data_IF_204839508456
#
_entry.id   IF_204839508456
#
_cell.length_a   1.000
_cell.length_b   1.000
_cell.length_c   1.000
_cell.angle_alpha   90.00
_cell.angle_beta   90.00
_cell.angle_gamma   90.00
#
_symmetry.space_group_name_H-M   'P 1'
#
loop_
_entity.id
_entity.type
_entity.pdbx_description
1 polymer ?
#
# COMPACT_ATOMS: atom_id res chain seq x y z
N UNK A 1 -9.84 -9.23 -9.03
CA UNK A 1 -9.76 -8.76 -10.55
C UNK A 1 -11.01 -7.65 -9.90
N UNK A 2 -11.90 -6.51 -11.01
CA UNK A 2 -12.81 -5.76 -10.48
C UNK A 2 -14.07 -5.72 -11.53
N UNK A 3 -15.19 -5.66 -11.42
CA UNK A 3 -16.11 -5.63 -11.95
C UNK A 3 -17.58 -4.87 -11.81
N UNK A 4 -17.90 -4.47 -12.72
CA UNK A 4 -19.16 -3.65 -12.11
C UNK A 4 -20.16 -4.18 -12.67
N UNK A 5 -21.31 -4.33 -12.06
CA UNK A 5 -22.59 -5.30 -11.87
C UNK A 5 -23.98 -4.61 -11.62
N UNK A 6 -24.94 -4.51 -12.72
CA UNK A 6 -26.67 -3.34 -11.97
C UNK A 6 -26.59 -4.77 -10.57
N UNK A 7 -27.22 -3.31 -9.93
CA UNK A 7 -27.95 -4.27 -8.56
C UNK A 7 -29.22 -4.57 -8.95
N UNK A 8 -29.89 -5.81 -8.80
CA UNK A 8 -30.99 -6.25 -8.80
C UNK A 8 -32.04 -5.45 -7.72
N UNK A 9 -32.89 -4.46 -8.05
CA UNK A 9 -33.65 -3.73 -7.07
C UNK A 9 -34.93 -4.74 -7.08
N UNK A 10 -35.57 -5.05 -8.22
CA UNK A 10 -36.96 -6.30 -7.45
C UNK A 10 -36.67 -7.35 -6.69
N UNK A 11 -35.41 -7.68 -6.75
CA UNK A 11 -35.30 -8.59 -5.76
C UNK A 11 -35.60 -8.61 -4.03
N UNK A 12 -35.80 -9.77 -3.43
CA UNK A 12 -36.41 -9.76 -1.66
C UNK A 12 -35.23 -10.11 -1.32
N UNK A 13 -34.84 -9.30 -0.83
CA UNK A 13 -33.67 -8.68 0.41
C UNK A 13 -33.93 -10.22 1.69
N UNK A 14 -34.93 -10.22 1.99
CA UNK A 14 -35.15 -11.09 2.76
C UNK A 14 -35.17 -12.69 2.62
N UNK A 15 -35.35 -12.53 1.06
CA UNK A 15 -35.07 -14.19 0.55
C UNK A 15 -33.71 -13.82 0.01
N UNK A 16 -32.70 -13.29 -0.17
CA UNK A 16 -31.27 -12.89 -0.19
C UNK A 16 -30.53 -12.94 1.12
N UNK A 17 -31.34 -12.52 1.98
CA UNK A 17 -30.27 -13.06 3.13
C UNK A 17 -30.74 -14.80 3.84
N UNK A 18 -31.85 -15.53 3.60
CA UNK A 18 -31.47 -17.13 2.87
C UNK A 18 -31.18 -17.55 1.63
N UNK A 19 -30.32 -16.66 0.96
CA UNK A 19 -29.31 -17.32 0.01
C UNK A 19 -29.90 -17.52 -0.92
N UNK A 20 -31.39 -17.64 -1.16
CA UNK A 20 -32.16 -17.70 -2.58
C UNK A 20 -31.86 -16.36 -3.60
N UNK A 21 -31.89 -16.68 -4.67
CA UNK A 21 -31.61 -15.10 -5.63
C UNK A 21 -32.43 -15.83 -6.64
N UNK A 22 -33.05 -14.69 -7.66
CA UNK A 22 -33.83 -14.29 -9.02
C UNK A 22 -33.20 -15.63 -9.72
N UNK A 23 -33.67 -15.73 -10.54
CA UNK A 23 -33.09 -16.44 -12.22
C UNK A 23 -32.00 -15.57 -12.72
N UNK A 24 -30.98 -15.34 -13.18
CA UNK A 24 -30.14 -14.33 -13.55
C UNK A 24 -29.12 -13.26 -12.20
N UNK A 25 -29.72 -13.69 -11.35
CA UNK A 25 -28.86 -12.76 -10.15
C UNK A 25 -28.53 -13.79 -9.24
N UNK A 26 -26.78 -13.14 -8.50
CA UNK A 26 -26.02 -13.61 -7.38
C UNK A 26 -25.99 -12.97 -6.43
N UNK A 27 -25.90 -13.28 -5.16
CA UNK A 27 -25.78 -12.72 -3.89
C UNK A 27 -24.21 -12.47 -3.75
N UNK A 28 -24.09 -11.48 -3.25
CA UNK A 28 -22.63 -10.81 -2.86
C UNK A 28 -22.93 -9.71 -1.65
N UNK A 29 -21.56 -10.42 -1.34
CA UNK A 29 -21.84 -9.32 0.29
C UNK A 29 -21.00 -8.24 0.52
N UNK A 30 -22.01 -6.87 0.98
CA UNK A 30 -20.64 -5.92 0.95
C UNK A 30 -19.97 -5.93 2.73
N UNK A 31 -19.03 -4.91 2.69
CA UNK A 31 -17.91 -4.68 3.89
C UNK A 31 -18.78 -5.05 4.95
N UNK A 32 -20.14 -4.45 5.12
CA UNK A 32 -20.89 -4.54 6.48
C UNK A 32 -21.75 -6.01 6.74
N UNK A 33 -21.29 -6.88 5.73
CA UNK A 33 -21.67 -8.16 5.45
C UNK A 33 -23.32 -8.36 5.39
N UNK A 34 -23.64 -7.16 4.08
CA UNK A 34 -25.44 -6.65 3.78
C UNK A 34 -25.11 -7.83 2.50
N UNK A 35 -26.38 -8.68 2.37
CA UNK A 35 -26.35 -9.30 1.14
C UNK A 35 -26.97 -8.16 -0.31
N UNK A 36 -25.73 -8.10 -0.91
CA UNK A 36 -26.45 -7.49 -2.07
C UNK A 36 -26.66 -8.32 -3.38
N UNK A 37 -27.72 -8.27 -4.03
CA UNK A 37 -28.30 -9.02 -5.17
C UNK A 37 -27.90 -8.36 -6.59
N UNK A 38 -26.94 -9.09 -6.96
CA UNK A 38 -26.65 -8.40 -8.27
C UNK A 38 -26.69 -9.10 -9.62
N UNK A 39 -26.70 -8.56 -10.47
CA UNK A 39 -27.12 -9.59 -11.54
C UNK A 39 -25.69 -10.50 -12.22
N UNK A 40 -26.15 -11.38 -13.02
CA UNK A 40 -24.94 -12.59 -13.13
C UNK A 40 -23.57 -11.77 -14.78
N UNK A 41 -24.57 -10.89 -15.13
CA UNK A 41 -23.60 -9.97 -16.48
C UNK A 41 -22.85 -9.24 -15.80
N UNK A 42 -21.57 -9.20 -16.24
CA UNK A 42 -20.73 -7.99 -16.04
C UNK A 42 -20.87 -6.78 -17.15
N UNK A 43 -20.45 -5.27 -16.79
CA UNK A 43 -20.90 -4.47 -17.55
C UNK A 43 -19.88 -3.82 -17.54
N UNK A 44 -18.99 -4.02 -17.02
CA UNK A 44 -17.51 -3.91 -17.19
C UNK A 44 -16.78 -4.24 -16.25
N UNK A 45 -15.58 -4.56 -16.74
CA UNK A 45 -14.29 -5.16 -15.74
C UNK A 45 -13.25 -4.34 -16.13
N UNK A 46 -12.54 -4.25 -15.02
CA UNK A 46 -11.61 -3.37 -14.09
C UNK A 46 -10.00 -3.33 -15.15
N UNK A 47 -10.31 -4.25 -16.47
CA UNK A 47 -9.25 -4.22 -17.30
C UNK A 47 -9.33 -3.20 -18.22
N UNK A 48 -10.63 -2.48 -18.56
CA UNK A 48 -10.80 -1.01 -18.85
C UNK A 48 -10.66 -0.51 -18.55
N UNK A 49 -10.34 -0.20 -17.35
CA UNK A 49 -9.75 1.14 -16.43
C UNK A 49 -8.45 1.63 -16.63
N UNK A 50 -7.89 3.10 -17.12
CA UNK A 50 -6.78 3.05 -17.43
C UNK A 50 -5.95 4.32 -16.27
N UNK A 51 -7.48 4.85 -15.83
CA UNK A 51 -6.39 5.61 -14.53
C UNK A 51 -7.95 5.56 -13.43
N UNK A 52 -7.85 5.78 -12.14
CA UNK A 52 -7.97 6.06 -10.98
C UNK A 52 -7.59 6.93 -10.20
N UNK A 53 -8.53 8.15 -9.77
CA UNK A 53 -7.96 9.42 -8.87
C UNK A 53 -9.01 9.74 -7.87
N UNK A 54 -8.57 9.56 -6.31
CA UNK A 54 -9.20 10.22 -5.38
C UNK A 54 -9.24 12.04 -5.26
N UNK A 55 -10.70 12.29 -5.44
CA UNK A 55 -11.03 13.96 -5.54
C UNK A 55 -11.79 14.43 -4.61
N UNK A 56 -12.43 14.97 -4.53
CA UNK A 56 -13.27 15.98 -3.44
C UNK A 56 -14.37 16.49 -4.74
N UNK A 57 -15.60 16.27 -4.54
CA UNK A 57 -17.23 17.07 -5.35
C UNK A 57 -17.02 18.54 -4.61
N UNK A 58 -17.72 19.13 -5.55
CA UNK A 58 -18.10 20.29 -5.31
C UNK A 58 -19.10 21.00 -4.23
N UNK A 59 -18.93 20.12 -3.14
CA UNK A 59 -20.02 20.23 -1.67
C UNK A 59 -18.62 19.72 -0.69
N UNK A 60 -17.37 19.53 -1.47
CA UNK A 60 -16.28 18.89 0.05
C UNK A 60 -16.34 17.03 0.12
N UNK A 61 -17.00 16.18 -0.68
CA UNK A 61 -17.11 15.03 -0.19
C UNK A 61 -16.30 14.48 -0.86
N UNK A 62 -15.86 12.96 -0.22
CA UNK A 62 -15.22 12.35 -1.26
C UNK A 62 -15.21 11.73 -2.56
N UNK A 63 -15.08 11.75 -3.83
CA UNK A 63 -15.17 10.92 -5.06
C UNK A 63 -13.77 10.56 -5.29
N UNK A 64 -14.13 9.39 -6.38
CA UNK A 64 -13.15 9.32 -6.97
C UNK A 64 -13.80 8.78 -8.89
N UNK A 65 -12.64 9.58 -9.41
CA UNK A 65 -12.65 9.90 -10.91
C UNK A 65 -11.83 8.66 -11.29
N UNK A 66 -12.79 7.92 -12.17
CA UNK A 66 -12.40 7.17 -12.97
C UNK A 66 -12.26 7.25 -14.63
N UNK A 67 -11.31 6.81 -14.86
CA UNK A 67 -10.85 7.04 -16.59
C UNK A 67 -10.49 5.77 -17.29
N UNK A 68 -12.05 5.33 -18.45
CA UNK A 68 -12.08 4.16 -19.24
C UNK A 68 -11.12 4.02 -20.36
N UNK A 69 -11.24 2.83 -20.79
CA UNK A 69 -10.30 2.86 -22.45
C UNK A 69 -11.63 3.21 -23.64
N UNK A 70 -11.16 3.08 -25.01
CA UNK A 70 -12.19 3.53 -25.51
C UNK A 70 -13.26 2.31 -25.57
N UNK A 71 -12.92 1.30 -25.16
CA UNK A 71 -13.99 -0.14 -25.51
C UNK A 71 -15.01 -0.03 -24.34
N UNK A 72 -14.18 -0.07 -23.29
CA UNK A 72 -15.13 0.29 -21.59
C UNK A 72 -15.88 1.55 -21.84
N UNK A 73 -15.07 2.72 -22.17
CA UNK A 73 -16.43 3.60 -22.42
C UNK A 73 -17.39 3.79 -23.01
N UNK A 74 -17.29 3.02 -24.32
CA UNK A 74 -18.48 2.97 -25.03
C UNK A 74 -19.47 1.83 -24.48
N UNK A 75 -18.68 0.24 -23.75
CA UNK A 75 -19.85 -0.31 -23.05
C UNK A 75 -20.73 0.12 -22.05
N UNK A 76 -19.96 0.95 -20.94
CA UNK A 76 -20.15 2.15 -20.18
C UNK A 76 -21.57 3.15 -20.50
N UNK A 77 -20.80 3.64 -22.02
CA UNK A 77 -22.19 4.83 -22.53
C UNK A 77 -22.90 3.75 -22.85
N UNK A 78 -23.68 3.00 -23.64
CA UNK A 78 -24.51 1.86 -23.82
C UNK A 78 -25.33 1.62 -23.01
N UNK A 79 -24.64 1.36 -21.63
CA UNK A 79 -25.34 0.75 -20.75
C UNK A 79 -26.06 1.57 -19.94
N UNK A 80 -25.58 2.54 -19.41
CA UNK A 80 -25.55 3.73 -18.65
C UNK A 80 -27.15 4.48 -19.23
N UNK A 81 -26.93 4.62 -20.55
CA UNK A 81 -28.27 5.63 -21.20
C UNK A 81 -29.10 4.75 -21.02
N UNK A 82 -29.13 3.15 -20.87
CA UNK A 82 -30.70 2.76 -20.69
C UNK A 82 -30.87 2.56 -19.29
N UNK A 83 -30.11 2.75 -17.98
CA UNK A 83 -30.43 2.05 -16.70
C UNK A 83 -29.61 3.68 -15.87
N UNK A 84 -30.22 4.71 -16.39
CA UNK A 84 -29.97 5.96 -15.59
C UNK A 84 -31.04 5.81 -14.50
N UNK A 85 -30.64 6.38 -13.60
CA UNK A 85 -31.63 5.97 -11.80
C UNK A 85 -31.35 4.72 -11.50
N UNK A 86 -30.96 3.46 -12.10
CA UNK A 86 -30.42 2.38 -11.34
C UNK A 86 -29.37 2.42 -10.76
N UNK A 87 -29.30 1.43 -9.58
CA UNK A 87 -28.22 1.29 -8.53
C UNK A 87 -27.34 0.06 -9.41
N UNK A 88 -26.07 0.58 -9.58
CA UNK A 88 -24.71 -0.37 -10.05
C UNK A 88 -23.62 -0.36 -8.62
N UNK A 89 -23.04 -1.33 -8.69
CA UNK A 89 -22.14 -2.23 -7.54
C UNK A 89 -20.89 -2.15 -8.48
N UNK A 90 -19.90 -2.16 -7.87
CA UNK A 90 -18.31 -2.23 -7.79
C UNK A 90 -17.95 -3.30 -7.16
N UNK A 91 -17.90 -4.21 -7.99
CA UNK A 91 -17.50 -5.45 -6.91
C UNK A 91 -15.78 -5.64 -6.95
N UNK A 92 -15.06 -5.89 -6.29
CA UNK A 92 -14.01 -6.27 -6.27
C UNK A 92 -13.63 -7.90 -5.52
N UNK A 93 -12.44 -8.36 -6.51
CA UNK A 93 -12.54 -9.72 -6.08
C UNK A 93 -10.75 -9.68 -6.25
N UNK A 94 -10.11 -10.62 -4.89
CA UNK A 94 -9.21 -10.87 -4.69
C UNK A 94 -8.69 -12.50 -4.47
N UNK A 95 -7.48 -13.11 -4.69
CA UNK A 95 -7.25 -14.32 -4.72
C UNK A 95 -5.89 -14.01 -3.46
N UNK A 96 -7.05 -14.74 -2.44
CA UNK A 96 -6.17 -14.94 -0.92
C UNK A 96 -5.67 -16.04 -0.78
N UNK A 97 -4.38 -16.47 0.04
CA UNK A 97 -3.70 -17.86 0.25
C UNK A 97 -4.97 -18.28 1.15
N UNK A 98 -5.49 -19.25 0.93
CA UNK A 98 -6.47 -19.93 2.04
C UNK A 98 -6.30 -20.41 3.02
N UNK A 99 -4.57 -20.47 3.54
CA UNK A 99 -4.36 -21.19 4.59
C UNK A 99 -3.65 -22.55 4.35
N UNK A 100 -4.07 -23.07 2.76
CA UNK A 100 -4.44 -24.62 2.40
C UNK A 100 -3.31 -24.82 1.59
N UNK A 101 -2.54 -25.67 2.14
CA UNK A 101 -1.12 -26.48 0.69
C UNK A 101 -1.69 -27.61 0.35
N UNK A 102 -1.23 -27.50 -1.39
CA UNK A 102 -1.23 -28.71 -1.72
C UNK A 102 -0.52 -29.87 -1.43
N UNK A 103 -0.49 -31.14 -1.57
CA UNK A 103 0.28 -32.34 -1.16
C UNK A 103 1.79 -31.61 -1.97
N UNK A 104 1.45 -30.81 -3.00
CA UNK A 104 3.07 -31.01 -3.41
C UNK A 104 3.43 -29.27 -3.32
N UNK A 105 2.93 -29.13 -1.85
CA UNK A 105 3.47 -27.47 -1.18
C UNK A 105 2.98 -26.41 -1.29
N UNK A 106 2.20 -26.32 -2.76
CA UNK A 106 1.43 -24.67 -3.58
C UNK A 106 0.34 -24.51 -2.74
N UNK A 107 0.41 -22.97 -2.30
CA UNK A 107 -0.80 -22.22 -1.60
C UNK A 107 -1.64 -22.65 -2.68
N UNK A 108 -2.94 -22.53 -1.89
CA UNK A 108 -4.06 -23.03 -2.65
C UNK A 108 -4.93 -21.33 -2.26
N UNK A 109 -5.24 -20.64 -3.60
CA UNK A 109 -5.64 -19.05 -3.55
C UNK A 109 -7.33 -19.39 -3.68
N UNK A 110 -7.69 -18.69 -2.54
CA UNK A 110 -9.53 -18.98 -2.44
C UNK A 110 -9.97 -17.08 -3.30
N UNK A 111 -10.70 -17.24 -3.72
CA UNK A 111 -11.65 -16.15 -4.54
C UNK A 111 -11.90 -15.74 -3.06
N UNK A 112 -11.81 -13.99 -2.70
CA UNK A 112 -12.70 -13.51 -2.40
C UNK A 112 -13.28 -12.56 -2.75
N UNK A 113 -14.54 -12.04 -2.87
CA UNK A 113 -15.18 -11.45 -3.64
C UNK A 113 -16.15 -10.02 -2.50
N UNK A 114 -15.97 -9.40 -2.66
CA UNK A 114 -16.81 -8.47 -1.96
C UNK A 114 -17.54 -6.89 -3.08
N UNK A 115 -18.35 -6.79 -2.50
CA UNK A 115 -19.06 -5.20 -2.87
C UNK A 115 -18.33 -4.09 -2.08
N UNK A 116 -17.47 -2.86 -3.17
CA UNK A 116 -17.04 -2.00 -2.14
C UNK A 116 -17.97 -0.89 -2.24
N UNK A 117 -18.57 -0.77 -3.17
CA UNK A 117 -19.52 0.37 -2.79
C UNK A 117 -20.73 0.13 -4.48
N UNK A 118 -21.93 0.75 -3.78
CA UNK A 118 -23.48 0.49 -4.64
C UNK A 118 -23.62 2.58 -4.91
N UNK A 119 -23.55 2.92 -6.17
CA UNK A 119 -23.83 3.90 -6.44
C UNK A 119 -25.12 3.81 -7.53
N UNK A 120 -25.98 4.91 -7.54
CA UNK A 120 -27.27 4.97 -8.73
C UNK A 120 -26.03 5.77 -9.58
N UNK A 121 -26.63 5.42 -11.14
CA UNK A 121 -26.37 6.23 -12.22
C UNK A 121 -27.12 7.18 -12.46
N UNK A 122 -26.39 8.11 -12.16
CA UNK A 122 -27.50 9.77 -12.35
C UNK A 122 -27.39 9.88 -13.80
N UNK A 123 -26.47 9.88 -14.64
CA UNK A 123 -26.30 10.75 -16.02
C UNK A 123 -25.80 9.50 -16.95
N UNK A 124 -26.12 9.49 -18.38
CA UNK A 124 -24.67 8.78 -19.46
C UNK A 124 -23.64 9.00 -19.22
N UNK A 125 -23.05 7.56 -18.19
CA UNK A 125 -21.75 7.37 -18.10
C UNK A 125 -20.65 7.21 -19.19
N UNK A 126 -19.79 8.19 -19.54
CA UNK A 126 -18.89 8.09 -20.83
C UNK A 126 -17.87 7.39 -20.58
N UNK A 127 -16.65 7.86 -20.82
CA UNK A 127 -15.37 7.26 -21.25
C UNK A 127 -14.79 7.96 -19.97
N UNK A 128 -15.28 9.06 -18.79
CA UNK A 128 -15.06 9.70 -17.79
C UNK A 128 -15.81 9.25 -16.88
N UNK A 129 -15.72 8.94 -15.80
CA UNK A 129 -17.13 9.09 -14.60
C UNK A 129 -16.57 9.04 -13.23
N UNK A 130 -17.64 9.42 -12.23
CA UNK A 130 -17.24 9.52 -11.23
C UNK A 130 -17.86 8.73 -9.85
N UNK A 131 -17.14 7.99 -9.16
CA UNK A 131 -18.23 7.29 -8.08
C UNK A 131 -17.69 8.40 -6.69
N UNK A 132 -19.30 8.29 -6.52
CA UNK A 132 -19.73 9.28 -5.23
C UNK A 132 -20.61 8.26 -3.80
N UNK A 133 -20.32 9.45 -3.28
CA UNK A 133 -21.06 8.08 -1.47
C UNK A 133 -19.94 7.38 -1.25
N UNK A 134 -19.21 7.78 -0.77
CA UNK A 134 -17.81 7.46 -0.27
C UNK A 134 -17.22 8.18 1.02
N UNK A 135 -17.18 7.73 2.49
CA UNK A 135 -17.50 8.15 3.52
C UNK A 135 -16.15 9.07 4.55
N UNK A 136 -15.03 8.59 3.31
CA UNK A 136 -13.68 9.22 3.79
C UNK A 136 -12.94 9.18 2.36
N UNK A 137 -12.23 10.61 2.95
CA UNK A 137 -11.45 10.78 1.93
C UNK A 137 -9.95 9.56 1.96
N UNK A 138 -9.77 9.45 2.71
CA UNK A 138 -8.65 7.91 2.89
C UNK A 138 -9.52 6.64 2.47
N UNK A 139 -10.41 6.64 2.34
CA UNK A 139 -11.13 5.37 1.75
C UNK A 139 -11.41 5.86 0.22
N UNK A 140 -11.73 6.84 -0.26
CA UNK A 140 -11.63 7.05 -1.49
C UNK A 140 -10.08 6.71 -2.23
N UNK A 141 -8.97 7.44 -1.50
CA UNK A 141 -7.34 7.20 -2.26
C UNK A 141 -7.28 6.05 -1.94
N UNK A 142 -7.47 4.62 -1.05
CA UNK A 142 -7.37 3.19 -1.38
C UNK A 142 -8.42 2.86 -2.00
N UNK A 143 -9.34 3.22 -2.06
CA UNK A 143 -10.46 2.59 -3.32
C UNK A 143 -9.53 2.79 -5.26
N UNK A 144 -9.04 4.25 -4.90
CA UNK A 144 -8.35 4.83 -6.19
C UNK A 144 -6.99 3.85 -6.51
N UNK A 145 -6.39 3.36 -5.57
CA UNK A 145 -5.44 2.63 -5.58
C UNK A 145 -5.50 1.44 -5.98
N UNK A 146 -6.62 0.80 -5.23
CA UNK A 146 -6.92 -0.89 -6.14
C UNK A 146 -7.59 -0.42 -7.46
N UNK A 147 -8.26 0.02 -7.62
CA UNK A 147 -9.29 0.39 -8.99
C UNK A 147 -8.17 1.06 -10.40
N UNK A 148 -6.64 1.63 -9.30
CA UNK A 148 -5.50 2.09 -10.55
C UNK A 148 -4.70 0.90 -10.62
N UNK A 149 -4.57 -0.46 -9.59
CA UNK A 149 -3.68 -1.44 -9.44
C UNK A 149 -4.56 -2.36 -10.27
N UNK A 150 -5.84 -1.92 -10.95
CA UNK A 150 -6.62 -2.94 -11.62
C UNK A 150 -6.23 -3.79 -12.55
N UNK A 151 -6.66 -4.74 -12.71
CA UNK A 151 -6.61 -6.41 -13.69
C UNK A 151 -5.29 -6.93 -13.73
N UNK A 152 -4.17 -6.08 -13.02
CA UNK A 152 -3.10 -7.13 -12.83
C UNK A 152 -2.92 -8.55 -11.75
N UNK A 153 -4.02 -9.47 -12.08
CA UNK A 153 -3.98 -10.32 -11.71
C UNK A 153 -2.31 -11.16 -10.97
N UNK A 154 -1.31 -10.77 -11.22
CA UNK A 154 -0.19 -11.18 -10.51
C UNK A 154 -0.58 -11.70 -8.87
N UNK A 155 -1.01 -13.41 -8.81
CA UNK A 155 -0.80 -13.93 -7.59
C UNK A 155 0.56 -13.44 -6.95
N UNK A 156 0.42 -12.56 -5.63
CA UNK A 156 1.54 -11.63 -5.04
C UNK A 156 1.54 -13.04 -3.79
N UNK A 157 2.53 -14.28 -4.44
CA UNK A 157 2.75 -15.09 -3.20
C UNK A 157 4.07 -14.55 -2.34
N UNK A 158 4.33 -14.75 -1.78
CA UNK A 158 5.66 -14.12 -0.25
C UNK A 158 6.40 -15.43 -0.38
N UNK A 159 7.50 -15.02 -1.36
CA UNK A 159 8.44 -16.34 -1.74
C UNK A 159 9.57 -16.59 -0.36
N UNK A 160 9.47 -15.49 0.22
CA UNK A 160 10.79 -15.49 1.06
C UNK A 160 10.42 -14.03 2.01
N UNK A 161 9.89 -14.12 3.71
CA UNK A 161 9.68 -13.30 4.13
C UNK A 161 11.18 -13.55 5.24
N UNK A 162 11.75 -12.39 5.33
CA UNK A 162 13.26 -11.97 5.64
C UNK A 162 12.69 -10.96 6.59
N UNK A 163 12.47 -11.36 7.93
CA UNK A 163 11.64 -11.12 8.92
C UNK A 163 13.59 -10.42 9.51
N UNK A 164 13.87 -9.21 9.61
CA UNK A 164 14.62 -9.08 10.42
C UNK A 164 14.43 -8.95 11.91
N UNK A 165 14.62 -9.29 13.12
CA UNK A 165 14.10 -9.55 14.34
C UNK A 165 15.08 -7.98 14.87
N UNK A 166 14.38 -6.91 15.69
CA UNK A 166 14.76 -5.69 16.26
C UNK A 166 16.12 -6.12 17.00
N UNK A 167 16.38 -7.54 17.56
CA UNK A 167 17.67 -7.79 18.50
C UNK A 167 18.65 -8.17 17.11
N UNK A 168 18.58 -8.57 15.93
CA UNK A 168 19.66 -8.46 15.28
C UNK A 168 20.41 -7.15 14.67
N UNK A 169 19.34 -6.09 15.01
CA UNK A 169 19.93 -4.72 14.59
C UNK A 169 20.36 -4.48 16.07
N UNK A 170 19.91 -4.47 16.99
CA UNK A 170 20.62 -4.17 17.85
C UNK A 170 21.91 -4.22 18.63
N UNK A 171 21.97 -6.08 18.08
CA UNK A 171 23.24 -7.03 17.88
C UNK A 171 24.48 -6.24 17.22
N UNK A 172 24.07 -5.63 16.10
CA UNK A 172 24.82 -5.23 15.08
C UNK A 172 25.13 -3.46 15.15
N UNK A 173 24.32 -2.88 16.18
CA UNK A 173 24.78 -1.68 16.75
C UNK A 173 25.68 -1.87 17.27
N UNK A 174 25.49 -2.63 18.55
CA UNK A 174 26.04 -2.84 19.95
C UNK A 174 27.78 -3.02 19.66
N UNK A 175 27.59 -4.04 18.66
CA UNK A 175 29.32 -4.25 17.86
C UNK A 175 30.02 -3.36 16.91
N UNK A 176 28.83 -2.55 16.10
CA UNK A 176 29.36 -1.31 15.40
C UNK A 176 29.72 0.03 16.78
N UNK A 177 29.04 0.03 17.74
CA UNK A 177 29.54 0.64 18.96
C UNK A 177 30.99 0.35 19.25
N UNK A 178 31.37 -0.62 19.27
CA UNK A 178 32.74 -1.19 20.11
C UNK A 178 33.28 -1.07 19.37
N UNK A 179 33.34 -1.38 17.82
CA UNK A 179 34.70 -1.78 16.92
C UNK A 179 35.04 -0.10 17.05
N UNK A 180 33.90 1.05 16.83
CA UNK A 180 34.38 2.26 16.72
C UNK A 180 35.13 2.97 18.36
N UNK A 181 34.90 1.78 18.90
CA UNK A 181 35.56 2.18 20.72
C UNK A 181 36.63 1.90 20.69
N UNK A 182 36.98 0.73 19.77
CA UNK A 182 38.46 0.19 20.03
C UNK A 182 39.29 0.62 18.97
N UNK A 183 38.53 1.19 17.65
CA UNK A 183 39.22 1.83 16.41
C UNK A 183 40.23 2.92 17.17
N UNK A 184 38.80 4.05 17.89
CA UNK A 184 39.34 5.34 18.05
C UNK A 184 40.66 4.81 19.10
N UNK A 185 40.43 4.45 20.00
CA UNK A 185 41.52 4.09 21.14
C UNK A 185 42.79 3.77 20.37
N UNK A 186 42.68 2.59 19.26
CA UNK A 186 44.00 2.67 18.63
C UNK A 186 44.49 3.58 17.71
N UNK A 187 43.78 4.49 17.29
CA UNK A 187 44.18 5.32 16.20
C UNK A 187 44.95 6.43 17.19
N UNK A 188 44.35 6.59 18.42
CA UNK A 188 44.76 7.69 19.66
C UNK A 188 46.19 7.41 19.98
N UNK A 189 46.53 5.57 20.31
CA UNK A 189 47.71 5.14 20.89
C UNK A 189 48.56 5.28 19.45
N UNK A 190 48.45 5.63 18.26
CA UNK A 190 48.46 5.06 17.38
C UNK A 190 49.63 6.58 16.95
N UNK A 191 48.67 7.56 17.20
CA UNK A 191 49.03 9.30 16.94
C UNK A 191 49.97 9.60 18.32
N UNK A 192 49.79 9.12 18.90
CA UNK A 192 50.28 9.77 20.39
C UNK A 192 51.82 8.84 20.25
N UNK A 193 52.32 7.59 19.77
CA UNK A 193 53.49 7.00 20.09
C UNK A 193 54.20 7.58 18.52
N UNK A 194 53.64 8.25 17.26
CA UNK A 194 53.64 8.64 16.15
C UNK A 194 54.61 9.35 15.95
N UNK A 195 53.32 10.41 16.45
CA UNK A 195 54.05 11.77 16.92
C UNK A 195 54.04 12.19 18.06
N UNK A 196 54.19 11.54 18.91
CA UNK A 196 54.70 12.41 20.35
C UNK A 196 53.96 13.81 20.65
N UNK A 197 54.72 14.48 21.44
CA UNK A 197 54.19 16.07 21.23
C UNK A 197 53.07 16.84 20.58
N UNK A 198 53.10 16.34 18.95
CA UNK A 198 52.12 17.44 18.38
C UNK A 198 51.14 15.78 17.90
N UNK A 199 50.94 14.72 18.50
CA UNK A 199 50.00 13.53 18.70
C UNK A 199 49.10 14.07 19.96
N UNK A 200 49.44 14.74 20.79
CA UNK A 200 48.58 15.16 21.50
C UNK A 200 47.34 16.47 21.58
N UNK A 201 47.97 17.02 20.92
CA UNK A 201 47.46 17.97 19.99
C UNK A 201 46.63 17.66 19.20
N UNK A 202 46.75 16.78 18.08
CA UNK A 202 45.66 16.01 17.41
C UNK A 202 44.75 14.88 18.01
N UNK A 203 45.44 14.51 19.08
CA UNK A 203 44.05 13.59 19.71
C UNK A 203 42.77 14.61 20.88
N UNK A 204 43.40 16.05 20.78
CA UNK A 204 42.41 16.37 21.38
C UNK A 204 41.26 17.21 20.06
N UNK A 205 42.43 17.68 19.18
CA UNK A 205 41.47 18.07 17.64
C UNK A 205 40.36 16.90 17.34
N UNK A 206 40.51 15.84 17.43
CA UNK A 206 39.88 14.44 17.36
C UNK A 206 38.51 14.36 18.13
N UNK A 207 38.68 14.41 19.51
CA UNK A 207 37.76 14.70 20.02
C UNK A 207 36.90 15.73 20.45
N UNK A 208 37.27 17.00 19.96
CA UNK A 208 36.40 17.96 19.31
C UNK A 208 35.65 17.71 18.58
N UNK A 209 36.40 17.19 17.10
CA UNK A 209 35.28 16.72 15.96
C UNK A 209 34.39 15.84 16.23
N UNK A 210 34.78 14.86 16.90
CA UNK A 210 33.32 13.90 17.67
C UNK A 210 32.56 14.50 18.55
N UNK A 211 32.81 15.33 19.33
CA UNK A 211 31.33 16.16 19.80
C UNK A 211 30.87 16.97 19.10
N UNK A 212 31.67 17.48 18.03
CA UNK A 212 30.41 18.61 16.84
C UNK A 212 29.72 17.38 16.13
N UNK A 213 30.18 16.39 15.95
CA UNK A 213 29.13 15.52 14.82
C UNK A 213 28.33 15.12 15.64
N UNK A 214 28.43 14.79 16.85
CA UNK A 214 27.14 14.06 18.04
C UNK A 214 26.52 15.32 17.98
N UNK A 215 26.93 16.43 18.40
CA UNK A 215 26.24 17.29 18.97
C UNK A 215 25.35 17.95 17.37
N UNK A 216 25.86 18.03 16.36
CA UNK A 216 24.89 18.43 15.29
C UNK A 216 23.63 17.15 14.99
N UNK A 217 24.12 15.95 15.18
CA UNK A 217 23.51 14.69 14.66
C UNK A 217 22.15 14.94 15.83
N UNK A 218 22.67 15.31 16.95
CA UNK A 218 21.29 15.67 18.45
C UNK A 218 20.54 16.62 18.01
N UNK A 219 21.20 17.54 16.98
CA UNK A 219 19.99 19.20 16.81
C UNK A 219 19.00 18.89 15.59
N UNK A 220 19.63 17.70 14.78
CA UNK A 220 18.88 17.84 13.56
C UNK A 220 17.66 16.41 13.72
N UNK A 221 16.50 16.78 13.85
CA UNK A 221 15.21 15.99 14.21
C UNK A 221 14.87 14.97 13.27
N UNK A 222 15.12 13.43 13.51
CA UNK A 222 14.83 12.49 12.53
C UNK A 222 16.57 12.09 12.31
N UNK A 223 17.50 12.35 12.55
CA UNK A 223 18.95 11.69 12.70
C UNK A 223 18.76 10.61 13.37
N UNK A 224 18.83 9.49 13.16
CA UNK A 224 18.98 8.32 13.92
C UNK A 224 20.18 7.47 13.60
N UNK A 225 20.54 7.56 14.76
CA UNK A 225 22.07 6.68 14.61
C UNK A 225 21.76 4.94 14.26
N UNK A 226 22.30 4.53 13.30
CA UNK A 226 22.07 3.54 12.19
C UNK A 226 23.63 3.13 12.37
N UNK A 227 23.96 1.67 11.70
CA UNK A 227 24.82 0.91 11.34
C UNK A 227 25.85 2.21 9.85
N UNK A 228 25.02 2.47 8.85
CA UNK A 228 25.15 3.00 8.29
C UNK A 228 26.02 4.35 9.24
N UNK A 229 25.58 5.11 9.69
CA UNK A 229 26.14 6.50 10.71
C UNK A 229 27.18 5.70 11.36
N UNK A 230 27.31 4.83 12.08
CA UNK A 230 28.46 4.40 13.08
C UNK A 230 29.76 4.22 11.55
N UNK A 231 29.33 3.57 10.44
CA UNK A 231 31.03 3.52 9.74
C UNK A 231 31.03 5.11 9.21
N UNK A 232 30.33 5.98 8.80
CA UNK A 232 30.54 7.29 8.51
C UNK A 232 31.33 7.95 9.72
N UNK A 233 30.93 7.79 11.22
CA UNK A 233 32.34 8.24 12.10
C UNK A 233 33.25 7.42 11.71
N UNK A 234 33.62 6.32 11.87
CA UNK A 234 34.71 5.68 11.44
C UNK A 234 35.51 6.08 10.59
N UNK A 235 35.02 6.62 9.53
CA UNK A 235 35.76 7.16 8.16
C UNK A 235 36.24 8.21 8.45
N UNK A 236 34.96 9.09 9.21
CA UNK A 236 35.42 10.67 9.80
C UNK A 236 36.84 10.82 10.03
N UNK A 237 37.03 9.79 11.55
CA UNK A 237 37.90 9.56 12.26
C UNK A 237 39.11 8.80 11.51
N UNK A 238 39.04 8.00 10.84
CA UNK A 238 40.41 7.82 9.72
C UNK A 238 40.70 8.96 8.99
N UNK A 239 40.23 9.51 8.49
CA UNK A 239 40.53 11.16 7.66
C UNK A 239 40.87 12.10 8.33
N UNK A 240 40.43 12.07 9.72
CA UNK A 240 40.92 13.22 10.54
C UNK A 240 42.57 13.39 11.19
N UNK A 241 43.02 12.36 10.65
CA UNK A 241 44.79 11.60 11.38
C UNK A 241 45.92 11.36 9.80
#
# INVERSE_FOLDING_TARGET
TLEFREVDDKADLAAAANGRAPAGSEIKQDRDGRPVVLKKRVILSGASITDASSSVDEYGRPQVNISLDSEGGNKMSAFSKKNIGKLMATVFAEYKDSGRKTPEGKVILTKHEEVINQATIQSALGRNFRITGIDSAAEAHNLALLLRAGALIAPISIVEERTIGPSMGQQNIDMGIQACVWGMVAVMLFTLLYYRGFGLIANIALMANLVLIIGVMSMIPGATMTLPGIAGIVLTVGMAV
#
